data_IF_741508214109
#
_entry.id   IF_741508214109
#
_cell.length_a   1.000
_cell.length_b   1.000
_cell.length_c   1.000
_cell.angle_alpha   90.00
_cell.angle_beta   90.00
_cell.angle_gamma   90.00
#
_symmetry.space_group_name_H-M   'P 1'
#
loop_
_entity.id
_entity.type
_entity.pdbx_description
1 polymer ?
#
# COMPACT_ATOMS: atom_id res chain seq x y z
N UNK A 1 4.34 -8.61 1.71
CA UNK A 1 5.02 -8.62 0.50
C UNK A 1 6.13 -9.79 0.35
N UNK A 2 7.35 -9.47 1.25
CA UNK A 2 8.90 -10.80 1.03
C UNK A 2 8.58 -11.83 2.05
N UNK A 3 7.31 -11.27 3.07
CA UNK A 3 6.62 -12.88 3.94
C UNK A 3 5.70 -13.43 2.99
N UNK A 4 5.27 -13.14 2.08
CA UNK A 4 4.08 -13.72 1.56
C UNK A 4 4.43 -14.80 -0.01
N UNK A 5 6.02 -14.43 -0.25
CA UNK A 5 6.38 -15.44 -1.28
C UNK A 5 6.77 -14.64 -2.92
N UNK A 6 5.76 -13.42 -2.90
CA UNK A 6 5.62 -12.68 -4.54
C UNK A 6 5.97 -12.55 -4.93
N UNK A 7 7.74 -11.77 -4.48
CA UNK A 7 9.20 -12.13 -5.20
C UNK A 7 9.45 -12.99 -5.69
N UNK A 8 9.95 -13.05 -7.46
CA UNK A 8 10.79 -13.93 -7.87
C UNK A 8 12.46 -14.64 -7.42
N UNK A 9 12.40 -13.27 -6.40
CA UNK A 9 13.81 -13.77 -5.36
C UNK A 9 13.85 -14.15 -3.61
N UNK A 10 12.43 -14.13 -4.06
CA UNK A 10 11.51 -13.74 -2.19
C UNK A 10 12.51 -14.09 -1.08
N UNK A 11 13.67 -15.55 -1.82
CA UNK A 11 14.43 -16.03 -0.95
C UNK A 11 15.73 -15.62 -0.52
N UNK A 12 15.80 -14.74 -1.06
CA UNK A 12 17.60 -14.29 -1.18
C UNK A 12 17.25 -12.84 0.23
N UNK A 13 15.98 -12.25 -0.72
CA UNK A 13 15.80 -11.09 0.26
C UNK A 13 15.09 -10.81 1.99
N UNK A 14 14.58 -12.16 1.89
CA UNK A 14 14.48 -12.49 3.06
C UNK A 14 15.17 -13.26 4.18
N UNK A 15 16.75 -13.10 3.70
CA UNK A 15 17.51 -13.23 4.46
C UNK A 15 18.10 -12.09 5.67
N UNK A 16 17.18 -12.59 6.98
CA UNK A 16 17.37 -11.79 8.34
C UNK A 16 19.02 -11.99 9.14
N UNK A 17 19.50 -10.56 9.32
CA UNK A 17 21.06 -10.41 10.32
C UNK A 17 20.38 -10.85 12.02
N UNK A 18 21.18 -11.94 12.50
CA UNK A 18 20.45 -12.32 13.48
C UNK A 18 20.88 -11.29 14.85
N UNK A 19 21.61 -10.44 14.99
CA UNK A 19 21.69 -9.39 15.64
C UNK A 19 20.82 -8.47 15.74
N UNK A 20 20.49 -7.36 14.44
CA UNK A 20 20.03 -6.70 14.43
C UNK A 20 18.50 -6.46 13.77
N UNK A 21 17.73 -7.89 13.32
CA UNK A 21 16.57 -8.44 12.49
C UNK A 21 16.02 -7.14 11.30
N UNK A 22 17.54 -6.77 11.23
CA UNK A 22 17.02 -5.85 9.39
C UNK A 22 17.08 -6.65 8.31
N UNK A 23 16.86 -6.67 7.31
CA UNK A 23 17.09 -7.33 6.49
C UNK A 23 18.21 -6.70 5.40
N UNK A 24 19.35 -6.75 5.73
CA UNK A 24 21.01 -5.87 5.11
C UNK A 24 20.72 -5.93 3.92
N UNK A 25 20.81 -7.14 3.37
CA UNK A 25 20.68 -7.70 1.96
C UNK A 25 19.49 -6.88 0.94
N UNK A 26 18.27 -6.33 1.17
CA UNK A 26 17.59 -5.74 0.70
C UNK A 26 17.63 -4.26 0.51
N UNK A 27 18.61 -3.45 1.97
CA UNK A 27 18.81 -2.51 1.85
C UNK A 27 20.32 -1.76 0.80
N UNK A 28 21.41 -2.98 0.71
CA UNK A 28 22.06 -2.74 -0.13
C UNK A 28 21.55 -3.10 -1.61
N UNK A 29 20.63 -3.67 -1.84
CA UNK A 29 19.98 -3.78 -3.37
C UNK A 29 19.23 -2.80 -3.49
N UNK A 30 18.58 -1.90 -2.97
CA UNK A 30 17.37 -0.80 -3.45
C UNK A 30 18.91 0.19 -3.05
N UNK A 31 19.64 0.73 -2.66
CA UNK A 31 20.64 1.52 -2.63
C UNK A 31 21.56 1.40 -3.62
N UNK A 32 21.50 0.01 -4.36
CA UNK A 32 22.70 -0.31 -5.47
C UNK A 32 21.65 0.47 -6.79
N UNK A 33 20.60 -0.11 -7.01
CA UNK A 33 19.43 -0.06 -8.05
C UNK A 33 19.21 1.88 -7.63
N UNK A 34 18.99 2.11 -6.70
CA UNK A 34 18.83 3.90 -6.20
C UNK A 34 20.27 5.19 -7.16
N UNK A 35 21.21 4.23 -6.75
CA UNK A 35 22.60 4.67 -7.01
C UNK A 35 22.78 4.69 -8.62
N UNK A 36 22.48 3.48 -9.05
CA UNK A 36 21.77 3.37 -10.90
C UNK A 36 21.31 4.45 -11.20
N UNK A 37 20.25 4.78 -10.64
CA UNK A 37 19.50 5.52 -11.32
C UNK A 37 19.32 7.15 -11.22
N UNK A 38 20.52 7.57 -9.97
CA UNK A 38 21.40 8.73 -9.82
C UNK A 38 22.23 8.83 -11.05
N UNK A 39 23.23 7.74 -11.37
CA UNK A 39 24.17 7.73 -12.63
C UNK A 39 23.57 8.17 -13.84
N UNK A 40 22.20 7.65 -14.14
CA UNK A 40 21.57 8.03 -15.48
C UNK A 40 21.26 9.49 -15.59
N UNK A 41 21.04 10.58 -14.62
CA UNK A 41 20.75 11.29 -14.41
C UNK A 41 21.53 12.56 -14.94
N UNK A 42 23.53 11.81 -14.98
CA UNK A 42 24.47 12.78 -14.96
C UNK A 42 24.55 12.54 -16.85
N UNK A 43 23.67 11.77 -17.50
CA UNK A 43 23.57 11.24 -18.62
C UNK A 43 22.46 12.20 -19.45
N UNK A 44 21.05 12.00 -18.59
CA UNK A 44 20.28 12.71 -19.82
C UNK A 44 18.90 13.15 -18.52
N UNK A 45 18.83 14.84 -18.15
CA UNK A 45 18.12 15.16 -17.79
C UNK A 45 16.49 14.71 -18.11
N UNK A 46 16.33 14.49 -18.81
CA UNK A 46 15.04 14.09 -19.94
C UNK A 46 14.18 12.49 -19.26
N UNK A 47 15.43 12.22 -19.99
CA UNK A 47 15.28 10.68 -19.04
C UNK A 47 14.93 10.25 -18.04
N UNK A 48 15.88 10.68 -16.94
CA UNK A 48 15.35 10.85 -15.79
C UNK A 48 13.79 11.55 -15.05
N UNK A 49 13.80 12.82 -15.46
CA UNK A 49 12.58 13.42 -15.61
C UNK A 49 11.24 12.46 -15.63
N UNK A 50 11.34 11.54 -16.81
CA UNK A 50 10.51 10.86 -16.85
C UNK A 50 10.09 9.80 -16.21
N UNK A 51 11.45 9.08 -15.89
CA UNK A 51 11.08 7.89 -14.90
C UNK A 51 10.74 8.27 -13.16
N UNK A 52 11.13 9.34 -12.63
CA UNK A 52 10.21 10.10 -11.73
C UNK A 52 8.99 10.45 -12.26
N UNK A 53 8.65 10.79 -12.97
CA UNK A 53 7.01 11.10 -13.35
C UNK A 53 6.39 9.56 -13.29
N UNK A 54 6.84 8.69 -13.56
CA UNK A 54 6.57 7.48 -13.86
C UNK A 54 6.23 6.52 -12.68
N UNK A 55 7.38 6.93 -11.55
CA UNK A 55 7.69 6.58 -10.42
C UNK A 55 6.55 7.05 -9.17
N UNK A 56 6.46 8.01 -9.18
CA UNK A 56 5.22 9.16 -8.84
C UNK A 56 3.61 8.55 -9.23
N UNK A 57 3.40 8.45 -10.51
CA UNK A 57 2.42 7.72 -11.02
C UNK A 57 1.87 6.78 -10.34
N UNK A 58 3.03 5.73 -9.93
CA UNK A 58 2.88 4.33 -9.78
C UNK A 58 2.58 4.16 -8.01
N UNK A 59 2.89 5.73 -7.45
CA UNK A 59 2.57 5.96 -6.12
C UNK A 59 1.06 6.56 -6.66
N UNK A 60 0.62 7.01 -6.91
CA UNK A 60 -0.50 7.96 -6.95
C UNK A 60 -1.65 6.50 -7.28
N UNK A 61 -1.33 5.71 -8.22
CA UNK A 61 -2.25 4.72 -8.37
C UNK A 61 -2.17 3.96 -7.50
N UNK A 62 -1.49 3.81 -6.35
CA UNK A 62 -1.56 2.58 -5.17
C UNK A 62 -2.23 3.56 -4.04
N UNK A 63 -2.10 4.40 -4.48
CA UNK A 63 -3.05 5.60 -2.93
C UNK A 63 -4.76 5.62 -3.85
N UNK A 64 -4.54 5.47 -4.61
CA UNK A 64 -5.83 5.66 -5.68
C UNK A 64 -6.69 4.66 -5.19
N UNK A 65 -5.92 3.38 -5.38
CA UNK A 65 -6.60 1.80 -5.31
C UNK A 65 -7.17 1.71 -3.76
N UNK A 66 -7.33 1.58 -2.53
CA UNK A 66 -7.49 1.77 -1.32
C UNK A 66 -8.90 2.96 -1.06
N UNK A 67 -8.26 3.91 -1.76
CA UNK A 67 -9.76 5.57 -1.63
C UNK A 67 -10.81 4.98 -2.90
N UNK A 68 -10.54 4.71 -3.77
CA UNK A 68 -11.41 4.03 -4.69
C UNK A 68 -12.28 2.78 -3.86
N UNK A 69 -11.47 1.71 -3.66
CA UNK A 69 -12.21 0.46 -2.62
C UNK A 69 -12.64 0.77 -1.64
N UNK A 70 -12.65 1.89 -0.92
CA UNK A 70 -12.97 2.65 0.19
C UNK A 70 -14.75 3.31 -0.28
N UNK A 71 -14.66 4.00 -1.25
CA UNK A 71 -15.56 4.83 -2.21
C UNK A 71 -16.68 3.61 -2.94
N UNK A 72 -15.82 2.75 -3.20
CA UNK A 72 -17.16 1.73 -3.85
C UNK A 72 -17.47 0.79 -3.55
N UNK A 73 -16.56 -0.68 -2.92
CA UNK A 73 -16.86 -1.86 -2.11
C UNK A 73 -16.91 -1.60 -0.94
N UNK A 74 -16.25 -0.61 0.07
CA UNK A 74 -16.29 -1.00 1.40
C UNK A 74 -17.58 -0.16 2.15
N UNK A 75 -18.10 0.92 1.09
CA UNK A 75 -19.72 1.35 1.89
C UNK A 75 -20.19 1.25 2.97
N UNK A 76 -20.23 0.13 2.26
CA UNK A 76 -21.32 -0.70 3.75
C UNK A 76 -20.68 -1.93 4.35
N UNK A 77 -19.21 -2.26 4.50
CA UNK A 77 -18.88 -3.19 4.95
C UNK A 77 -17.79 -2.56 5.82
N UNK A 78 -17.37 -1.32 5.93
CA UNK A 78 -15.97 -0.57 6.58
C UNK A 78 -16.42 -0.82 8.22
N UNK A 79 -15.65 -1.41 9.06
CA UNK A 79 -15.66 -1.49 10.57
C UNK A 79 -14.81 0.24 10.90
N UNK A 80 -15.74 1.16 11.10
CA UNK A 80 -15.13 2.39 11.66
C UNK A 80 -13.79 2.05 12.65
N UNK A 81 -12.48 2.42 12.45
CA UNK A 81 -11.80 2.58 13.72
C UNK A 81 -11.77 3.14 14.65
N UNK A 82 -11.04 3.36 15.86
CA UNK A 82 -11.07 4.38 17.13
C UNK A 82 -11.49 5.86 16.22
N UNK A 83 -10.31 6.53 15.24
CA UNK A 83 -10.48 7.62 14.87
C UNK A 83 -11.25 7.61 13.45
N UNK A 84 -12.17 8.09 13.45
CA UNK A 84 -13.10 8.25 12.62
C UNK A 84 -13.31 9.92 11.84
N UNK A 85 -13.47 10.19 10.90
CA UNK A 85 -13.58 11.77 10.48
C UNK A 85 -15.35 11.81 9.60
N UNK A 86 -16.29 10.85 10.51
CA UNK A 86 -17.56 10.65 10.66
C UNK A 86 -17.91 10.77 8.87
N UNK A 87 -18.50 11.87 9.18
CA UNK A 87 -19.54 12.12 7.54
C UNK A 87 -18.51 12.69 6.55
N UNK A 88 -17.38 13.49 7.19
CA UNK A 88 -16.47 13.89 6.35
C UNK A 88 -15.74 13.12 5.35
N UNK A 89 -15.69 12.33 5.84
CA UNK A 89 -14.38 11.04 5.38
C UNK A 89 -14.63 10.87 3.78
N UNK A 90 -15.96 10.61 3.43
CA UNK A 90 -16.44 9.95 1.72
C UNK A 90 -16.17 11.21 1.13
N UNK A 91 -16.58 12.42 1.39
CA UNK A 91 -16.14 14.10 0.43
C UNK A 91 -14.74 13.92 0.45
N UNK A 92 -13.85 13.88 1.25
CA UNK A 92 -12.18 13.80 1.10
C UNK A 92 -12.18 12.89 0.45
N UNK A 93 -12.93 11.83 0.32
CA UNK A 93 -11.73 10.33 -0.58
C UNK A 93 -12.40 10.62 -1.79
N UNK A 94 -13.48 11.27 -2.53
CA UNK A 94 -13.72 11.62 -3.97
C UNK A 94 -12.85 12.73 -4.39
N UNK A 95 -12.79 14.06 -3.40
CA UNK A 95 -11.47 14.84 -3.98
C UNK A 95 -10.30 14.37 -3.81
N UNK A 96 -9.95 13.92 -3.19
CA UNK A 96 -8.73 12.82 -3.24
C UNK A 96 -8.66 12.19 -4.33
N UNK A 97 -9.73 11.56 -4.86
CA UNK A 97 -9.46 10.70 -5.95
C UNK A 97 -9.71 11.55 -7.19
N UNK A 98 -10.53 12.84 -7.16
CA UNK A 98 -10.39 13.61 -8.58
C UNK A 98 -8.86 14.22 -8.65
N UNK A 99 -8.39 14.93 -7.03
CA UNK A 99 -7.25 15.40 -7.40
C UNK A 99 -5.85 14.71 -7.89
N UNK A 100 -5.99 13.73 -7.61
CA UNK A 100 -5.29 12.48 -8.18
C UNK A 100 -5.28 11.88 -9.62
N UNK A 101 -6.44 12.18 -9.67
CA UNK A 101 -6.77 11.86 -11.18
C UNK A 101 -6.29 12.89 -12.21
N UNK A 102 -6.53 14.07 -11.95
CA UNK A 102 -6.07 15.31 -12.36
C UNK A 102 -4.27 15.50 -12.54
N UNK A 103 -3.84 15.29 -11.35
CA UNK A 103 -2.79 15.37 -11.23
C UNK A 103 -1.64 14.13 -12.23
N UNK A 104 -2.53 12.95 -12.42
CA UNK A 104 -1.98 12.08 -12.96
C UNK A 104 -2.19 12.36 -14.38
N UNK A 105 -3.28 13.35 -15.26
CA UNK A 105 -3.59 13.45 -16.71
C UNK A 105 -2.19 14.72 -16.66
N UNK A 106 -2.25 15.71 -16.16
CA UNK A 106 -0.51 16.86 -16.26
C UNK A 106 0.26 16.12 -16.35
N UNK A 107 0.68 14.96 -15.56
CA UNK A 107 1.92 14.35 -15.08
C UNK A 107 2.68 13.69 -17.00
N UNK A 108 1.44 13.61 -18.20
CA UNK A 108 1.94 13.29 -19.38
C UNK A 108 2.06 14.27 -20.12
N UNK A 109 1.44 15.35 -19.75
CA UNK A 109 1.86 16.25 -20.54
C UNK A 109 3.55 17.13 -20.46
N UNK A 110 3.83 17.64 -21.83
CA UNK A 110 5.29 18.00 -22.03
C UNK A 110 5.22 19.38 -21.29
N UNK A 111 6.60 19.21 -20.45
CA UNK A 111 6.58 20.90 -19.61
C UNK A 111 7.14 21.93 -20.21
N UNK A 112 7.45 21.97 -21.72
CA UNK A 112 7.84 22.75 -22.66
C UNK A 112 7.77 22.77 -24.25
N UNK A 113 7.32 23.62 -24.39
CA UNK A 113 7.33 24.39 -26.07
C UNK A 113 8.11 24.88 -26.43
N UNK A 114 8.73 24.73 -27.78
CA UNK A 114 8.42 23.63 -28.69
C UNK A 114 8.27 21.95 -28.50
N UNK A 115 7.97 21.18 -28.76
CA UNK A 115 8.33 19.43 -28.45
C UNK A 115 9.59 19.01 -29.24
N UNK A 116 10.58 19.04 -29.16
CA UNK A 116 11.63 18.57 -29.49
C UNK A 116 11.23 16.86 -29.44
N UNK A 117 12.62 16.01 -30.03
CA UNK A 117 12.46 14.87 -29.83
C UNK A 117 13.42 14.58 -28.74
N UNK A 118 14.75 15.73 -27.83
CA UNK A 118 15.05 15.56 -26.73
C UNK A 118 14.27 16.05 -25.55
N UNK A 119 13.32 16.90 -25.75
CA UNK A 119 12.51 17.22 -24.78
C UNK A 119 10.93 16.81 -24.40
N UNK A 120 10.53 15.83 -25.67
CA UNK A 120 9.12 14.67 -25.35
C UNK A 120 9.77 13.99 -23.94
N UNK A 121 8.50 14.36 -23.26
CA UNK A 121 7.73 13.47 -21.98
C UNK A 121 8.02 12.17 -22.85
N UNK A 122 8.63 11.13 -22.34
CA UNK A 122 8.56 9.66 -22.99
C UNK A 122 7.18 8.98 -21.67
N UNK A 123 7.09 9.24 -20.58
CA UNK A 123 6.11 8.42 -19.57
C UNK A 123 5.05 8.07 -20.17
N UNK A 124 4.42 8.46 -20.86
CA UNK A 124 3.42 8.01 -21.48
C UNK A 124 3.32 6.69 -21.78
N UNK A 125 5.10 6.39 -23.05
CA UNK A 125 5.42 5.28 -23.89
C UNK A 125 5.48 4.38 -22.56
N UNK A 126 6.41 4.70 -21.78
CA UNK A 126 7.03 3.99 -20.97
C UNK A 126 5.83 3.42 -19.93
N UNK A 127 5.20 4.00 -19.38
CA UNK A 127 4.16 3.54 -18.53
C UNK A 127 2.69 2.78 -19.66
N UNK A 128 2.36 3.02 -20.60
CA UNK A 128 1.98 1.72 -21.26
C UNK A 128 2.87 1.07 -22.33
N UNK A 129 4.11 0.30 -22.21
CA UNK A 129 4.72 -0.81 -22.46
C UNK A 129 4.66 -1.50 -20.38
N UNK A 130 5.17 -0.70 -19.50
CA UNK A 130 4.95 -1.40 -18.27
C UNK A 130 3.27 -1.89 -17.84
N UNK A 131 2.78 -1.14 -18.43
CA UNK A 131 1.02 -1.56 -18.45
C UNK A 131 0.79 -3.07 -19.09
N UNK A 132 1.41 -3.10 -20.30
CA UNK A 132 0.79 -4.15 -21.05
C UNK A 132 1.75 -5.06 -20.67
N UNK A 133 3.39 -5.24 -20.24
CA UNK A 133 3.87 -6.24 -19.69
C UNK A 133 3.53 -7.03 -18.29
N UNK A 134 2.63 -5.57 -17.16
CA UNK A 134 2.28 -6.15 -16.20
C UNK A 134 0.99 -7.05 -16.49
N UNK A 135 0.28 -6.38 -17.60
CA UNK A 135 -1.21 -7.56 -18.55
C UNK A 135 -0.65 -9.33 -18.67
N UNK A 136 -0.04 -8.41 -19.51
CA UNK A 136 0.54 -9.62 -20.28
C UNK A 136 0.91 -10.73 -18.56
N UNK A 137 1.66 -10.78 -17.50
CA UNK A 137 2.28 -11.47 -16.89
C UNK A 137 1.00 -11.73 -15.85
N UNK A 138 -0.14 -10.89 -15.76
CA UNK A 138 -1.19 -11.32 -15.24
C UNK A 138 -1.91 -12.80 -16.01
N UNK A 139 -2.08 -12.25 -17.52
CA UNK A 139 -2.77 -12.99 -17.90
C UNK A 139 -1.54 -14.49 -18.10
N UNK A 140 -0.50 -15.00 -17.89
CA UNK A 140 0.33 -15.66 -18.42
C UNK A 140 0.50 -16.78 -17.21
N UNK A 141 0.72 -16.17 -15.51
CA UNK A 141 1.24 -16.58 -14.64
C UNK A 141 0.62 -16.43 -13.46
N UNK A 142 0.28 -14.56 -13.23
CA UNK A 142 -0.08 -14.31 -11.61
C UNK A 142 -1.55 -14.72 -11.34
N UNK A 143 -2.64 -15.08 -12.68
CA UNK A 143 -4.01 -15.47 -12.38
C UNK A 143 -3.62 -16.82 -12.00
N UNK A 144 -2.73 -17.63 -11.90
CA UNK A 144 -2.94 -19.14 -11.67
C UNK A 144 -2.42 -19.35 -10.33
N UNK A 145 -1.54 -18.51 -9.69
CA UNK A 145 -0.71 -18.76 -8.20
C UNK A 145 -1.15 -17.51 -7.19
N UNK A 146 -1.83 -16.61 -7.64
CA UNK A 146 -1.94 -15.49 -6.64
C UNK A 146 -3.43 -15.98 -5.67
N UNK A 147 -3.02 -16.40 -4.68
CA UNK A 147 -4.34 -16.71 -3.68
C UNK A 147 -4.61 -15.26 -2.42
N UNK A 148 -5.42 -15.00 -2.84
CA UNK A 148 -5.84 -13.93 -1.73
C UNK A 148 -5.30 -13.80 -0.52
N UNK A 149 -5.30 -12.86 0.02
CA UNK A 149 -4.90 -12.19 1.58
C UNK A 149 -5.06 -12.79 2.67
N UNK A 150 -4.12 -13.96 3.29
CA UNK A 150 -4.14 -15.02 3.94
C UNK A 150 -4.49 -13.99 5.37
N UNK A 151 -5.70 -14.44 5.75
CA UNK A 151 -6.66 -13.86 6.80
C UNK A 151 -5.62 -14.65 7.95
N UNK A 152 -4.78 -13.89 8.62
CA UNK A 152 -4.41 -14.70 9.88
C UNK A 152 -5.58 -15.33 11.65
N UNK A 153 -6.25 -14.51 10.97
CA UNK A 153 -7.58 -14.30 12.00
C UNK A 153 -8.45 -15.44 11.88
N UNK A 154 -8.15 -16.14 10.80
CA UNK A 154 -9.28 -17.50 10.47
C UNK A 154 -8.85 -18.93 10.93
N UNK A 155 -8.25 -18.99 11.94
CA UNK A 155 -7.75 -20.11 12.52
C UNK A 155 -8.88 -20.47 14.12
N UNK A 156 -9.92 -21.19 13.71
CA UNK A 156 -10.54 -21.34 14.88
C UNK A 156 -9.48 -22.56 15.65
N UNK A 157 -8.78 -21.83 16.28
CA UNK A 157 -8.05 -22.88 17.36
C UNK A 157 -8.71 -22.32 18.64
N UNK A 158 -9.44 -23.20 19.14
CA UNK A 158 -10.10 -22.72 20.18
C UNK A 158 -9.18 -22.65 21.14
N UNK A 159 -9.13 -20.98 21.94
CA UNK A 159 -8.54 -20.61 22.31
C UNK A 159 -7.87 -21.43 24.15
N UNK A 160 -6.89 -22.15 24.60
CA UNK A 160 -6.76 -22.49 25.39
C UNK A 160 -7.42 -21.83 26.18
N UNK A 161 -8.51 -22.70 27.26
CA UNK A 161 -9.50 -23.02 28.35
C UNK A 161 -8.60 -22.15 29.44
N UNK A 162 -8.54 -20.66 29.61
CA UNK A 162 -7.72 -20.21 30.47
C UNK A 162 -7.62 -18.35 30.28
N UNK A 163 -7.73 -17.44 29.52
CA UNK A 163 -7.67 -16.46 29.05
C UNK A 163 -9.35 -15.73 28.32
N UNK A 164 -10.29 -16.38 29.07
CA UNK A 164 -11.60 -15.42 29.14
C UNK A 164 -10.34 -13.67 29.93
N UNK A 165 -10.67 -13.18 29.46
CA UNK A 165 -10.69 -11.86 30.15
C UNK A 165 -10.88 -11.27 31.29
N UNK A 166 -11.10 -11.80 32.31
CA UNK A 166 -11.98 -11.84 33.63
C UNK A 166 -12.65 -10.41 33.47
N UNK A 167 -14.21 -10.65 32.86
CA UNK A 167 -15.30 -9.26 33.35
C UNK A 167 -15.33 -9.02 34.65
N UNK A 168 -15.00 -7.82 34.98
CA UNK A 168 -14.57 -7.06 36.45
C UNK A 168 -15.88 -7.17 36.70
N UNK A 169 -15.75 -8.31 37.62
CA UNK A 169 -17.16 -8.80 38.66
C UNK A 169 -17.10 -7.76 40.10
N UNK A 170 -15.95 -7.13 39.80
CA UNK A 170 -15.96 -6.09 41.50
C UNK A 170 -16.68 -5.22 41.13
N UNK A 171 -17.53 -4.67 39.69
CA UNK A 171 -18.78 -3.69 40.04
C UNK A 171 -20.05 -3.81 40.13
N UNK A 172 -19.72 -5.41 40.72
CA UNK A 172 -21.83 -6.04 40.99
C UNK A 172 -21.60 -6.49 42.44
N UNK A 173 -20.61 -6.55 43.01
CA UNK A 173 -19.87 -6.48 44.08
C UNK A 173 -19.94 -5.38 45.33
N UNK A 174 -19.60 -4.62 44.74
CA UNK A 174 -19.48 -2.79 45.42
C UNK A 174 -21.27 -2.79 45.28
N UNK A 175 -22.09 -2.73 44.06
CA UNK A 175 -23.23 -2.60 44.03
C UNK A 175 -24.08 -2.73 45.17
N UNK A 176 -24.22 -4.24 45.32
CA UNK A 176 -24.97 -5.27 46.57
C UNK A 176 -24.47 -5.15 48.00
N UNK A 177 -22.91 -4.38 48.17
CA UNK A 177 -22.37 -4.14 49.75
C UNK A 177 -23.23 -3.27 50.07
N UNK A 178 -23.38 -1.66 49.12
CA UNK A 178 -23.99 -0.57 49.63
C UNK A 178 -25.23 -0.57 49.63
N UNK A 179 -25.71 -1.64 49.39
CA UNK A 179 -27.64 -1.87 49.23
C UNK A 179 -27.94 -2.35 50.65
N UNK A 180 -26.89 -2.82 51.80
CA UNK A 180 -27.32 -3.36 52.28
C UNK A 180 -26.89 -2.81 53.82
N UNK A 181 -26.12 -1.51 53.47
CA UNK A 181 -25.59 -0.46 54.56
C UNK A 181 -26.56 0.54 54.97
N UNK A 182 -27.65 0.36 54.29
CA UNK A 182 -28.35 1.38 54.53
C UNK A 182 -29.91 1.32 55.04
N UNK A 183 -30.18 0.28 55.98
CA UNK A 183 -31.59 -0.08 57.00
C UNK A 183 -30.61 0.12 58.19
#
# INVERSE_FOLDING_TARGET
MARDGVFPLSKYLRWIYKRTKTPLANIFFVFFVDSLLLLLQLASATAFNSILAIATFGFQVSYLMPIFLRCTVARKTFVLGEFNLGRFGVPIAVIASIWLTITSIIMFFPSEYPVTKDNMNYTVVIVGGVLLLAATYWFISARHWFVGPKRTDADPTPLPPGHVASEDNTTKDMSSEVATSRV
#
